data_IF_344206779040
#
_entry.id   IF_344206779040
#
_cell.length_a   1.000
_cell.length_b   1.000
_cell.length_c   1.000
_cell.angle_alpha   90.00
_cell.angle_beta   90.00
_cell.angle_gamma   90.00
#
_symmetry.space_group_name_H-M   'P 1'
#
loop_
_entity.id
_entity.type
_entity.pdbx_description
1 polymer ?
#
# COMPACT_ATOMS: atom_id res chain seq x y z
N UNK A 1 13.09 33.08 -16.52
CA UNK A 1 12.75 33.21 -15.46
C UNK A 1 12.48 31.40 -14.84
N UNK A 2 13.46 30.65 -14.71
CA UNK A 2 13.13 29.11 -14.68
C UNK A 2 12.27 28.61 -14.05
N UNK A 3 11.29 27.40 -14.50
CA UNK A 3 10.56 27.00 -13.06
C UNK A 3 11.61 25.76 -12.75
N UNK A 4 11.57 26.21 -11.68
CA UNK A 4 11.82 25.57 -10.48
C UNK A 4 11.08 24.31 -10.40
N UNK A 5 11.95 22.74 -11.46
CA UNK A 5 10.97 21.67 -11.25
C UNK A 5 11.33 21.10 -10.05
N UNK A 6 10.36 21.14 -8.81
CA UNK A 6 10.26 20.54 -7.68
C UNK A 6 10.17 18.72 -7.81
N UNK A 7 11.05 17.94 -7.41
CA UNK A 7 10.61 16.54 -7.54
C UNK A 7 9.37 16.33 -7.32
N UNK A 8 8.62 15.48 -7.30
CA UNK A 8 7.40 15.10 -6.65
C UNK A 8 8.01 14.02 -5.88
N UNK A 9 7.51 14.65 -4.67
CA UNK A 9 7.54 13.83 -3.62
C UNK A 9 6.58 12.68 -2.64
N UNK A 10 6.62 11.52 -3.07
CA UNK A 10 5.75 10.24 -3.26
C UNK A 10 5.84 9.41 -1.67
N UNK A 11 5.09 9.39 -0.66
CA UNK A 11 5.12 8.97 0.51
C UNK A 11 4.32 7.67 0.52
N UNK A 12 4.99 6.38 0.80
CA UNK A 12 4.72 5.08 0.94
C UNK A 12 4.48 4.69 2.20
N UNK A 13 3.17 4.35 2.65
CA UNK A 13 2.68 4.12 4.01
C UNK A 13 2.64 2.72 4.48
N UNK A 14 2.74 2.02 4.98
CA UNK A 14 2.83 0.68 5.22
C UNK A 14 3.55 -0.41 6.11
N UNK A 15 3.59 -1.38 5.52
CA UNK A 15 4.42 -2.95 6.34
C UNK A 15 5.39 -3.95 5.42
N UNK A 16 5.60 -4.71 5.31
CA UNK A 16 5.98 -5.96 4.54
C UNK A 16 5.66 -5.19 3.40
N UNK A 17 4.87 -5.63 2.68
CA UNK A 17 4.27 -5.24 1.81
C UNK A 17 4.67 -4.27 0.77
N UNK A 18 4.77 -2.57 1.38
CA UNK A 18 4.91 -1.83 0.87
C UNK A 18 6.42 -1.57 1.07
N UNK A 19 7.35 -2.20 2.35
CA UNK A 19 8.97 -1.52 1.96
C UNK A 19 9.30 -2.57 1.23
N UNK A 20 8.74 -3.97 0.53
CA UNK A 20 9.44 -4.61 -0.34
C UNK A 20 9.76 -5.54 -0.06
N UNK A 21 9.68 -6.87 1.30
CA UNK A 21 9.89 -7.95 1.53
C UNK A 21 9.91 -8.93 0.88
N UNK A 22 10.94 -9.63 0.12
CA UNK A 22 10.81 -10.63 -0.59
C UNK A 22 11.42 -10.35 -1.80
N UNK A 23 11.53 -9.10 -2.11
CA UNK A 23 12.23 -8.34 -3.59
C UNK A 23 13.48 -8.49 -3.34
N UNK A 24 14.06 -8.91 -4.23
CA UNK A 24 15.33 -9.07 -4.52
C UNK A 24 16.35 -7.64 -4.55
N UNK A 25 15.80 -6.74 -4.70
CA UNK A 25 16.66 -5.33 -4.39
C UNK A 25 14.95 -4.15 -4.21
N UNK A 26 15.57 -3.06 -2.88
CA UNK A 26 14.52 -2.00 -3.18
C UNK A 26 14.06 -1.62 -4.00
N UNK A 27 14.17 -1.23 -5.17
CA UNK A 27 14.15 -0.51 -6.28
C UNK A 27 13.20 -1.31 -6.82
N UNK A 28 12.86 -2.43 -6.69
CA UNK A 28 11.86 -3.91 -6.99
C UNK A 28 10.64 -3.81 -6.67
N UNK A 29 10.67 -2.74 -5.07
CA UNK A 29 9.32 -2.92 -4.83
C UNK A 29 8.11 -2.05 -4.93
N UNK A 30 7.01 -2.18 -5.40
CA UNK A 30 5.66 -2.02 -5.97
C UNK A 30 5.79 -0.34 -5.78
N UNK A 31 6.12 0.48 -4.82
CA UNK A 31 6.38 2.03 -4.67
C UNK A 31 7.28 2.58 -5.09
N UNK A 32 8.49 1.59 -5.19
CA UNK A 32 9.83 2.42 -5.97
C UNK A 32 9.56 2.27 -7.82
N UNK A 33 9.27 0.99 -8.39
CA UNK A 33 8.79 1.14 -9.57
C UNK A 33 7.85 1.99 -9.41
N UNK A 34 6.79 2.34 -9.29
CA UNK A 34 5.91 3.73 -9.24
C UNK A 34 7.05 5.15 -9.32
N UNK A 35 7.30 5.40 -7.90
CA UNK A 35 8.57 6.20 -7.98
C UNK A 35 9.37 6.31 -9.29
N UNK A 36 9.83 5.33 -9.69
CA UNK A 36 10.37 5.61 -11.13
C UNK A 36 9.92 6.44 -12.13
N UNK A 37 8.99 5.37 -12.64
CA UNK A 37 7.46 6.06 -13.41
C UNK A 37 7.63 7.37 -13.43
N UNK A 38 7.47 7.84 -12.06
CA UNK A 38 7.21 9.21 -11.97
C UNK A 38 8.37 10.40 -12.23
N UNK A 39 9.59 10.00 -11.81
CA UNK A 39 10.99 10.58 -11.49
C UNK A 39 10.51 11.20 -9.94
N UNK A 40 9.84 10.45 -9.32
CA UNK A 40 9.42 10.96 -8.14
C UNK A 40 10.62 10.56 -6.56
N UNK A 41 10.40 11.57 -5.68
CA UNK A 41 11.68 11.49 -4.57
C UNK A 41 10.74 10.23 -3.60
N UNK A 42 10.76 8.86 -3.50
CA UNK A 42 10.28 8.24 -2.87
C UNK A 42 10.87 8.30 -1.21
N UNK A 43 9.82 8.34 0.05
CA UNK A 43 9.68 8.09 1.50
C UNK A 43 9.16 6.83 1.57
N UNK A 44 9.70 5.79 2.13
CA UNK A 44 8.83 4.89 2.41
C UNK A 44 9.65 4.20 3.76
N UNK A 45 8.90 4.71 4.55
CA UNK A 45 9.07 4.25 6.56
C UNK A 45 8.45 3.39 7.09
N UNK A 46 7.69 2.40 5.82
CA UNK A 46 7.26 1.18 6.13
C UNK A 46 8.15 0.27 6.75
N UNK A 47 7.58 -0.57 8.03
CA UNK A 47 8.66 -1.79 8.55
C UNK A 47 7.48 -2.91 8.51
N UNK A 48 8.69 -4.07 8.68
CA UNK A 48 8.38 -5.01 8.45
C UNK A 48 7.56 -5.98 9.60
N UNK A 49 6.52 -6.43 9.81
CA UNK A 49 5.04 -6.54 11.04
C UNK A 49 4.59 -5.77 11.40
N UNK A 50 5.06 -4.27 10.60
CA UNK A 50 3.47 -3.21 11.10
C UNK A 50 2.65 -3.37 11.17
N UNK A 51 1.48 -3.15 11.92
CA UNK A 51 0.10 -2.90 12.51
C UNK A 51 -0.14 -1.48 11.98
N UNK A 52 -1.69 -1.66 12.56
CA UNK A 52 -2.11 -0.30 11.89
C UNK A 52 -1.95 0.69 13.25
N UNK A 53 -1.99 0.38 14.19
CA UNK A 53 -1.55 1.53 15.75
C UNK A 53 0.17 1.51 15.65
N UNK A 54 1.30 0.74 14.67
CA UNK A 54 2.52 0.90 14.76
C UNK A 54 3.01 1.85 13.63
N UNK A 55 1.76 1.95 12.66
CA UNK A 55 1.79 3.26 11.58
C UNK A 55 1.08 3.83 12.12
N UNK A 56 0.32 4.15 12.89
CA UNK A 56 -0.12 5.35 13.47
C UNK A 56 0.85 6.01 14.74
N UNK A 57 1.70 5.04 15.07
CA UNK A 57 2.84 5.44 16.25
C UNK A 57 3.71 5.77 15.68
N UNK A 58 4.33 5.37 14.23
CA UNK A 58 6.21 5.63 13.96
C UNK A 58 5.73 5.71 12.73
N UNK A 59 5.05 5.80 11.88
CA UNK A 59 4.90 6.31 10.54
C UNK A 59 3.56 7.97 10.46
N UNK A 60 3.02 8.21 10.66
CA UNK A 60 1.93 9.38 10.88
C UNK A 60 2.60 10.96 11.51
N UNK A 61 3.58 10.53 12.48
CA UNK A 61 4.13 11.60 13.05
C UNK A 61 5.15 12.27 11.61
N UNK A 62 5.41 11.53 10.81
CA UNK A 62 6.30 12.21 9.61
C UNK A 62 5.33 12.53 8.56
N UNK A 63 4.29 12.34 8.39
CA UNK A 63 3.21 12.47 7.26
C UNK A 63 3.30 14.86 7.11
N UNK A 64 3.08 15.02 8.26
CA UNK A 64 3.25 16.34 7.95
C UNK A 64 4.43 17.53 7.62
N UNK A 65 5.54 16.98 8.30
CA UNK A 65 6.73 17.13 8.03
C UNK A 65 7.45 16.93 6.58
N UNK A 66 7.17 15.98 6.24
CA UNK A 66 7.60 15.54 4.92
C UNK A 66 6.83 16.60 3.42
N UNK A 67 5.55 17.06 4.03
CA UNK A 67 4.33 17.35 2.79
C UNK A 67 4.68 16.66 1.48
N UNK A 68 4.08 15.87 1.64
CA UNK A 68 4.28 14.90 0.43
C UNK A 68 3.40 15.59 -0.36
N UNK A 69 3.06 14.97 -2.22
CA UNK A 69 2.56 15.89 -3.22
C UNK A 69 1.78 14.45 -3.76
N UNK A 70 2.04 13.13 -3.06
CA UNK A 70 1.08 11.96 -3.77
C UNK A 70 1.49 10.78 -1.89
N UNK A 71 0.49 10.29 -2.24
CA UNK A 71 0.39 9.01 -0.62
C UNK A 71 -0.13 8.18 -1.35
N UNK A 72 0.36 7.01 -0.92
CA UNK A 72 -0.06 5.68 -0.78
C UNK A 72 -0.41 4.77 0.89
N UNK A 73 -0.80 3.77 0.60
CA UNK A 73 -1.45 3.44 2.20
C UNK A 73 -1.55 1.91 1.88
N UNK A 74 -0.73 1.33 2.23
CA UNK A 74 -1.17 -0.82 2.25
C UNK A 74 -0.81 -0.97 3.41
N UNK A 75 -2.03 -1.64 4.59
CA UNK A 75 -1.80 -1.83 5.80
C UNK A 75 -2.88 -2.68 6.43
N UNK A 76 -2.64 -3.59 7.39
CA UNK A 76 -3.63 -4.42 7.97
C UNK A 76 -3.25 -5.45 7.69
N UNK A 77 -2.03 -6.58 7.10
CA UNK A 77 -2.72 -7.78 7.38
C UNK A 77 -1.33 -8.16 8.46
N UNK A 78 -0.78 -7.60 9.20
CA UNK A 78 -0.86 -7.87 10.47
C UNK A 78 -1.57 -7.86 11.83
N UNK A 79 -2.38 -6.56 11.42
CA UNK A 79 -4.06 -7.13 12.12
C UNK A 79 -4.22 -7.85 12.31
N UNK A 80 -4.36 -8.21 10.56
CA UNK A 80 -5.68 -9.78 10.54
C UNK A 80 -4.60 -11.04 11.34
N UNK A 81 -3.59 -11.07 11.16
CA UNK A 81 -2.76 -12.34 11.79
C UNK A 81 -2.80 -12.42 13.13
N UNK A 82 -2.90 -11.05 13.90
CA UNK A 82 -2.86 -10.80 15.18
C UNK A 82 -3.95 -11.28 15.96
N UNK A 83 -4.99 -11.33 14.99
CA UNK A 83 -6.74 -11.74 15.57
C UNK A 83 -7.40 -10.29 16.16
N UNK A 84 -7.17 -8.96 15.07
CA UNK A 84 -8.06 -8.04 15.02
C UNK A 84 -8.72 -7.77 14.63
N UNK A 85 -9.90 -7.45 15.12
CA UNK A 85 -11.63 -7.61 14.60
C UNK A 85 -11.43 -6.35 13.63
N UNK A 86 -12.64 -6.76 12.52
CA UNK A 86 -12.23 -5.78 11.55
C UNK A 86 -13.08 -4.33 12.25
N UNK A 87 -13.58 -4.23 12.90
CA UNK A 87 -14.00 -3.40 14.07
C UNK A 87 -12.80 -2.49 14.27
N UNK A 88 -12.02 -3.10 14.83
CA UNK A 88 -10.96 -2.55 15.26
C UNK A 88 -9.77 -1.90 14.28
N UNK A 89 -9.82 -2.59 13.17
CA UNK A 89 -8.81 -2.74 12.05
C UNK A 89 -9.88 -0.81 11.89
N UNK A 90 -10.83 -0.78 11.95
CA UNK A 90 -11.60 0.56 11.17
C UNK A 90 -11.36 1.56 11.95
N UNK A 91 -11.68 1.49 13.26
CA UNK A 91 -10.91 2.09 14.27
C UNK A 91 -9.99 3.37 14.30
N UNK A 92 -8.56 2.33 13.49
CA UNK A 92 -7.44 2.42 13.39
C UNK A 92 -7.33 3.09 11.92
N UNK A 93 -7.81 2.48 10.83
CA UNK A 93 -8.04 3.31 9.64
C UNK A 93 -8.37 4.51 9.75
N UNK A 94 -9.39 4.81 10.27
CA UNK A 94 -10.21 6.07 10.46
C UNK A 94 -9.31 7.22 10.50
N UNK A 95 -8.42 6.60 11.97
CA UNK A 95 -7.42 7.48 12.09
C UNK A 95 -6.41 7.75 11.11
N UNK A 96 -5.68 6.90 10.77
CA UNK A 96 -4.58 7.15 9.60
C UNK A 96 -4.99 7.78 8.34
N UNK A 97 -6.31 7.66 7.87
CA UNK A 97 -6.85 8.41 6.78
C UNK A 97 -7.53 9.62 6.97
N UNK A 98 -8.09 10.22 8.47
CA UNK A 98 -7.70 11.77 8.55
C UNK A 98 -6.39 12.42 8.92
N UNK A 99 -5.81 11.57 9.00
CA UNK A 99 -4.38 12.35 9.44
C UNK A 99 -3.94 12.70 7.73
N UNK A 100 -4.12 11.80 6.63
CA UNK A 100 -3.65 11.64 5.39
C UNK A 100 -4.77 12.83 4.53
N UNK A 101 -6.17 12.94 5.35
CA UNK A 101 -6.85 13.89 4.42
C UNK A 101 -6.41 14.92 5.08
N UNK A 102 -5.40 15.37 6.18
CA UNK A 102 -5.05 16.98 6.66
C UNK A 102 -4.18 17.32 5.37
N UNK A 103 -3.39 17.00 4.72
CA UNK A 103 -3.18 17.09 4.17
C UNK A 103 -3.52 17.78 2.53
N UNK A 104 -5.04 17.93 2.72
CA UNK A 104 -5.86 18.68 1.83
C UNK A 104 -5.12 18.62 0.36
N UNK A 105 -4.89 17.45 -0.26
CA UNK A 105 -4.38 16.94 -1.54
C UNK A 105 -5.53 17.40 -2.66
N UNK A 106 -5.23 17.65 -3.77
CA UNK A 106 -5.69 17.28 -5.15
C UNK A 106 -6.28 15.88 -5.11
N UNK A 107 -7.45 16.10 -5.60
CA UNK A 107 -8.11 14.39 -5.44
C UNK A 107 -7.65 13.90 -6.56
N UNK A 108 -7.59 12.01 -5.94
CA UNK A 108 -6.63 11.24 -6.32
C UNK A 108 -5.38 11.14 -6.80
N UNK A 109 -4.87 11.83 -5.67
CA UNK A 109 -3.45 12.01 -5.21
C UNK A 109 -2.90 10.84 -3.99
N UNK A 110 -4.35 10.28 -3.38
CA UNK A 110 -3.83 9.36 -2.20
C UNK A 110 -4.51 8.50 -2.76
N UNK A 111 -3.82 7.29 -2.84
CA UNK A 111 -4.11 5.90 -2.87
C UNK A 111 -4.25 4.76 -1.42
N UNK A 112 -5.75 4.47 -1.55
CA UNK A 112 -5.61 3.57 -0.39
C UNK A 112 -5.61 1.42 -1.32
N UNK A 113 -4.57 1.37 -0.89
CA UNK A 113 -4.42 0.10 -1.50
C UNK A 113 -4.97 -1.04 -0.90
N UNK A 114 -5.26 -2.25 -1.14
CA UNK A 114 -5.85 -3.37 -0.61
C UNK A 114 -4.81 -4.28 -0.14
N UNK A 115 -5.20 -4.88 1.28
CA UNK A 115 -4.07 -5.91 1.21
C UNK A 115 -4.39 -7.29 0.38
N UNK A 116 -3.26 -7.69 0.10
CA UNK A 116 -3.29 -8.41 -1.43
C UNK A 116 -3.90 -10.37 -1.36
N UNK A 117 -4.52 -10.67 -1.83
CA UNK A 117 -4.55 -12.15 -2.10
C UNK A 117 -3.47 -12.89 -1.45
N UNK A 118 -3.05 -13.55 -0.31
CA UNK A 118 -2.45 -14.53 -0.33
C UNK A 118 -2.74 -15.85 0.79
N UNK A 119 -3.86 -16.01 0.87
CA UNK A 119 -4.37 -17.56 1.06
C UNK A 119 -3.89 -18.68 0.09
N UNK A 120 -3.38 -18.62 -0.62
CA UNK A 120 -2.23 -19.21 -1.96
C UNK A 120 -0.85 -19.63 -1.45
N UNK A 121 -0.32 -18.52 -0.15
CA UNK A 121 1.00 -18.75 0.22
C UNK A 121 1.30 -19.82 0.39
N UNK A 122 2.13 -20.76 1.31
CA UNK A 122 2.31 -21.85 1.92
C UNK A 122 2.12 -21.68 3.24
N UNK A 123 2.33 -20.05 3.84
CA UNK A 123 2.37 -19.42 5.48
C UNK A 123 1.18 -19.22 5.41
N UNK A 124 0.02 -19.61 4.45
CA UNK A 124 -1.40 -19.47 4.99
C UNK A 124 -1.93 -20.14 5.98
N UNK A 125 -1.58 -21.36 6.04
CA UNK A 125 -1.83 -22.86 6.41
C UNK A 125 -1.25 -22.44 8.09
N UNK A 126 -0.14 -21.31 8.81
CA UNK A 126 0.05 -21.20 10.15
C UNK A 126 -1.07 -20.28 10.58
N UNK A 127 -1.88 -19.93 9.71
CA UNK A 127 -2.89 -18.37 10.20
C UNK A 127 -4.25 -19.35 10.07
N UNK A 128 -4.54 -20.43 9.65
CA UNK A 128 -5.86 -21.08 9.49
C UNK A 128 -6.52 -22.05 8.27
N UNK A 129 -5.19 -21.56 7.88
CA UNK A 129 -5.69 -22.09 6.21
C UNK A 129 -5.97 -20.98 5.44
N UNK A 130 -6.43 -21.49 3.64
CA UNK A 130 -6.57 -20.32 2.88
C UNK A 130 -7.56 -20.22 2.56
N UNK A 131 -8.98 -20.42 3.39
CA UNK A 131 -10.58 -20.15 3.27
C UNK A 131 -10.41 -19.14 4.63
N UNK A 132 -10.07 -19.44 5.84
CA UNK A 132 -10.16 -18.75 6.78
C UNK A 132 -9.20 -16.95 6.11
N UNK A 133 -8.00 -17.33 6.33
CA UNK A 133 -7.27 -16.35 5.45
C UNK A 133 -7.89 -15.42 4.15
N UNK A 134 -8.35 -15.95 3.53
CA UNK A 134 -9.48 -15.48 2.51
C UNK A 134 -10.86 -14.65 2.94
N UNK A 135 -11.43 -15.26 3.62
CA UNK A 135 -12.50 -14.59 4.65
C UNK A 135 -11.82 -13.47 5.33
N UNK A 136 -11.26 -13.75 6.04
CA UNK A 136 -10.55 -12.52 6.81
C UNK A 136 -10.06 -11.16 5.74
N UNK A 137 -9.06 -11.31 5.18
CA UNK A 137 -8.75 -10.57 4.10
C UNK A 137 -9.97 -10.12 3.43
N UNK A 138 -10.78 -10.89 2.85
CA UNK A 138 -12.55 -10.05 2.33
C UNK A 138 -12.78 -8.77 3.25
N UNK A 139 -12.84 -9.49 4.48
CA UNK A 139 -13.99 -8.51 5.48
C UNK A 139 -12.86 -7.05 5.50
N UNK A 140 -11.77 -7.21 5.93
CA UNK A 140 -10.55 -6.15 6.29
C UNK A 140 -10.35 -5.32 5.39
N UNK A 141 -10.47 -5.96 3.84
CA UNK A 141 -10.12 -5.06 2.57
C UNK A 141 -12.03 -4.35 2.33
N UNK A 142 -12.67 -4.80 2.35
CA UNK A 142 -15.02 -4.56 2.82
C UNK A 142 -14.37 -2.95 3.75
N UNK A 143 -13.84 -2.78 4.49
CA UNK A 143 -13.79 -1.56 5.52
C UNK A 143 -12.49 -0.68 5.33
N UNK A 144 -11.41 -1.37 4.40
CA UNK A 144 -10.60 -0.15 3.83
C UNK A 144 -11.17 0.35 3.07
N UNK A 145 -11.89 -0.32 1.47
CA UNK A 145 -13.04 0.18 0.60
C UNK A 145 -13.54 0.84 1.11
N UNK A 146 -14.66 0.71 1.84
CA UNK A 146 -15.62 1.92 2.56
C UNK A 146 -14.35 3.27 3.61
N UNK A 147 -13.89 3.57 4.28
CA UNK A 147 -13.21 4.45 4.66
C UNK A 147 -12.27 4.86 3.53
N UNK A 148 -11.63 4.02 2.45
CA UNK A 148 -10.99 5.42 1.71
C UNK A 148 -11.95 6.09 0.72
N UNK A 149 -13.39 5.37 0.06
CA UNK A 149 -14.35 5.90 -0.51
C UNK A 149 -14.51 7.26 0.26
N UNK A 150 -15.13 6.87 1.75
CA UNK A 150 -15.41 8.28 2.47
C UNK A 150 -14.99 9.57 2.24
N UNK A 151 -13.86 9.46 1.91
CA UNK A 151 -12.86 10.57 2.23
C UNK A 151 -12.50 11.00 0.47
N UNK A 152 -12.85 10.17 -0.42
CA UNK A 152 -12.68 9.82 -1.68
C UNK A 152 -11.01 9.56 -2.13
N UNK A 153 -10.81 8.84 -1.43
CA UNK A 153 -9.32 8.30 -1.42
C UNK A 153 -9.36 7.24 -3.25
N UNK A 154 -8.60 7.00 -3.52
CA UNK A 154 -8.36 6.13 -4.91
C UNK A 154 -8.17 4.38 -3.95
N UNK A 155 -9.20 4.24 -4.40
CA UNK A 155 -9.07 2.32 -3.88
C UNK A 155 -8.67 1.42 -4.57
N UNK A 156 -7.47 1.11 -4.73
CA UNK A 156 -7.42 -0.10 -5.66
C UNK A 156 -6.89 -1.63 -4.65
N UNK A 157 -7.69 -2.40 -5.39
CA UNK A 157 -7.88 -3.73 -5.10
C UNK A 157 -6.53 -4.44 -6.10
N UNK A 158 -6.00 -4.81 -5.10
CA UNK A 158 -4.52 -5.78 -5.92
C UNK A 158 -4.41 -7.12 -5.85
N UNK A 159 -5.90 -7.83 -5.35
CA UNK A 159 -5.95 -9.13 -4.97
C UNK A 159 -6.16 -9.36 -6.10
N UNK A 160 -7.09 -9.53 -7.41
CA UNK A 160 -6.75 -10.20 -8.74
C UNK A 160 -4.96 -9.92 -9.24
N UNK A 161 -4.34 -8.98 -9.14
CA UNK A 161 -3.10 -8.65 -9.61
C UNK A 161 -2.18 -10.39 -8.73
N UNK A 162 -2.59 -10.20 -7.15
CA UNK A 162 -1.62 -11.17 -6.75
C UNK A 162 -1.53 -12.49 -6.87
N UNK A 163 -2.70 -13.06 -7.75
CA UNK A 163 -3.06 -14.21 -8.18
C UNK A 163 -3.09 -14.18 -9.84
N UNK A 164 -2.51 -12.87 -10.66
CA UNK A 164 -2.38 -13.40 -12.01
C UNK A 164 -1.37 -13.99 -12.36
N UNK A 165 -0.56 -14.75 -11.67
CA UNK A 165 0.84 -15.30 -12.66
C UNK A 165 1.26 -16.43 -11.01
N UNK A 166 -0.03 -17.21 -10.49
CA UNK A 166 0.45 -18.52 -9.81
C UNK A 166 1.35 -19.26 -10.20
N UNK A 167 2.16 -19.58 -9.34
CA UNK A 167 3.20 -20.42 -9.93
C UNK A 167 4.21 -20.34 -10.19
N UNK A 168 4.61 -18.97 -11.38
CA UNK A 168 5.53 -18.67 -12.38
C UNK A 168 6.52 -18.72 -11.06
N UNK A 169 7.39 -18.51 -11.63
CA UNK A 169 8.99 -17.89 -10.97
C UNK A 169 9.20 -16.75 -10.49
N UNK A 170 9.80 -16.33 -8.81
CA UNK A 170 9.72 -15.11 -8.70
C UNK A 170 8.74 -14.25 -8.44
N UNK A 171 7.46 -15.41 -7.95
CA UNK A 171 6.14 -14.48 -7.94
C UNK A 171 5.57 -14.66 -6.41
N UNK A 172 6.58 -15.57 -5.33
CA UNK A 172 6.56 -15.75 -4.08
C UNK A 172 8.15 -15.23 -3.58
N UNK A 173 8.37 -14.56 -2.94
CA UNK A 173 9.56 -14.40 -2.03
C UNK A 173 10.50 -16.23 -1.85
N UNK A 174 11.51 -15.81 -1.09
CA UNK A 174 12.85 -17.10 -0.76
C UNK A 174 11.93 -17.72 1.10
N UNK A 175 10.75 -16.78 1.39
CA UNK A 175 10.46 -17.20 2.41
C UNK A 175 8.74 -17.53 2.86
N UNK A 176 8.38 -18.33 1.30
CA UNK A 176 7.39 -18.77 0.98
C UNK A 176 6.32 -17.68 1.63
N UNK A 177 6.38 -16.32 1.36
CA UNK A 177 5.01 -15.98 2.28
C UNK A 177 4.93 -14.19 1.62
N UNK A 178 6.09 -13.74 1.57
CA UNK A 178 6.32 -12.03 0.89
C UNK A 178 5.83 -12.46 -0.62
N UNK A 179 5.56 -11.75 -1.70
CA UNK A 179 6.06 -11.27 -2.55
C UNK A 179 7.45 -11.21 -3.57
N UNK A 180 7.44 -11.95 -4.49
CA UNK A 180 9.31 -11.85 -5.50
C UNK A 180 9.10 -10.51 -6.20
N UNK A 181 9.67 -10.34 -7.08
CA UNK A 181 10.26 -9.22 -7.69
C UNK A 181 9.17 -9.17 -9.02
N UNK A 182 8.26 -10.74 -9.66
CA UNK A 182 7.72 -10.85 -10.35
C UNK A 182 6.23 -9.80 -9.84
N UNK A 183 5.84 -10.71 -8.68
CA UNK A 183 4.76 -9.85 -8.26
C UNK A 183 4.71 -8.95 -7.63
N UNK A 184 5.67 -8.22 -7.34
CA UNK A 184 5.75 -6.45 -7.34
C UNK A 184 5.46 -5.65 -8.00
N UNK A 185 6.27 -6.03 -9.32
CA UNK A 185 5.97 -5.70 -10.52
C UNK A 185 4.59 -5.65 -10.97
N UNK A 186 3.70 -6.64 -10.88
CA UNK A 186 2.29 -6.67 -11.39
C UNK A 186 1.30 -6.12 -9.89
N UNK A 187 1.89 -5.69 -9.17
CA UNK A 187 1.21 -4.75 -8.22
C UNK A 187 1.48 -3.39 -9.00
N UNK A 188 2.78 -3.09 -9.23
CA UNK A 188 2.76 -1.51 -9.74
C UNK A 188 2.05 -1.38 -10.66
N UNK A 189 2.23 -2.23 -11.40
CA UNK A 189 1.08 -2.13 -13.06
C UNK A 189 -0.13 -2.14 -12.28
N UNK A 190 -0.63 -2.63 -11.47
CA UNK A 190 -2.43 -2.61 -11.19
C UNK A 190 -2.31 -1.05 -10.60
N UNK A 191 -1.79 -0.98 -9.35
CA UNK A 191 -1.84 0.46 -8.70
C UNK A 191 -1.21 1.75 -9.52
N UNK A 192 -0.38 1.99 -10.68
CA UNK A 192 -0.59 2.83 -11.77
C UNK A 192 -1.46 2.74 -12.79
N UNK A 193 -2.05 1.86 -13.20
CA UNK A 193 -3.36 1.94 -13.83
C UNK A 193 -4.11 2.32 -13.54
N UNK A 194 -4.63 2.78 -11.83
CA UNK A 194 -5.69 3.18 -10.89
C UNK A 194 -5.37 4.74 -10.91
N UNK A 195 -4.21 5.37 -11.01
CA UNK A 195 -3.52 6.38 -10.45
C UNK A 195 -3.13 7.54 -11.48
N UNK A 196 -2.47 6.90 -12.75
CA UNK A 196 -1.66 7.25 -13.83
C UNK A 196 -2.05 8.73 -14.05
N UNK A 197 -3.61 8.84 -14.19
CA UNK A 197 -3.99 10.44 -14.77
C UNK A 197 -3.91 10.86 -13.95
N UNK A 198 -4.37 10.67 -12.82
CA UNK A 198 -4.11 11.68 -11.34
C UNK A 198 -2.56 12.16 -10.70
N UNK A 199 -1.74 11.13 -11.08
CA UNK A 199 -0.38 11.18 -10.16
C UNK A 199 0.34 11.95 -11.65
N UNK A 200 0.14 11.31 -12.70
CA UNK A 200 1.36 12.45 -13.68
C UNK A 200 0.30 13.80 -14.17
N UNK A 201 -0.64 14.46 -13.56
CA UNK A 201 -0.73 15.64 -14.02
C UNK A 201 -0.15 16.64 -13.63
N UNK A 202 -0.11 17.82 -14.33
CA UNK A 202 0.91 18.39 -12.99
C UNK A 202 0.34 19.21 -12.18
N UNK A 203 1.25 19.51 -11.34
CA UNK A 203 1.23 20.17 -10.29
C UNK A 203 0.54 21.79 -10.03
N UNK A 204 -0.66 21.90 -10.34
CA UNK A 204 -0.83 23.61 -10.30
C UNK A 204 -0.49 23.82 -8.71
N UNK A 205 0.21 24.52 -8.40
CA UNK A 205 0.94 24.78 -7.23
C UNK A 205 -0.61 26.25 -7.18
N UNK A 206 -1.09 25.98 -5.69
CA UNK A 206 -2.01 27.17 -5.41
C UNK A 206 -0.69 28.01 -4.58
#
# INVERSE_FOLDING_TARGET
MGRIDLAIRYLALGDSYTIGTGASDESRSWPAIIAARLNAELTNPAVNGYTTLDLIRHELPLVKGLQPDLVSVLIGVNDLVQGRTPEQYRDSLRTIYEEVATLKLPAGRVAAVSIPTWSYAPAAADFGGSQKVDRLTSAFNAVAREEANARDFTWVDIGPASTARLGSQGWIGADHLHPGDAQYAVWADAIWSAVRESWSSPFIGN
#
